data_IF_583365737656
#
_entry.id   IF_583365737656
#
_cell.length_a   1.000
_cell.length_b   1.000
_cell.length_c   1.000
_cell.angle_alpha   90.00
_cell.angle_beta   90.00
_cell.angle_gamma   90.00
#
_symmetry.space_group_name_H-M   'P 1'
#
loop_
_entity.id
_entity.type
_entity.pdbx_description
1 polymer ?
#
# COMPACT_ATOMS: atom_id res chain seq x y z
N UNK A 1 -0.93 17.95 7.21
CA UNK A 1 -2.99 17.30 7.17
C UNK A 1 -2.67 17.21 5.59
N UNK A 2 -3.03 15.76 5.83
CA UNK A 2 -2.90 15.11 4.29
C UNK A 2 -4.47 15.58 3.83
N UNK A 3 -4.37 15.46 2.75
CA UNK A 3 -5.59 15.21 1.96
C UNK A 3 -5.55 14.30 0.86
N UNK A 4 -6.75 14.07 1.67
CA UNK A 4 -7.64 12.42 0.59
C UNK A 4 -9.00 12.81 -0.10
N UNK A 5 -8.88 14.36 -0.42
CA UNK A 5 -9.88 14.48 -1.87
C UNK A 5 -9.22 14.08 -3.11
N UNK A 6 -9.22 12.76 -3.50
CA UNK A 6 -8.78 12.30 -4.68
C UNK A 6 -9.24 13.50 -6.05
N UNK A 7 -9.90 14.61 -6.01
CA UNK A 7 -10.61 15.09 -6.88
C UNK A 7 -9.50 16.40 -7.11
N UNK A 8 -8.79 16.60 -5.77
CA UNK A 8 -7.81 17.51 -5.79
C UNK A 8 -6.77 17.13 -6.57
N UNK A 9 -6.11 18.22 -6.57
CA UNK A 9 -4.64 18.22 -7.65
C UNK A 9 -3.18 18.05 -6.42
N UNK A 10 -3.44 18.36 -5.22
CA UNK A 10 -2.75 18.24 -4.22
C UNK A 10 -2.99 17.05 -3.24
N UNK A 11 -3.78 15.97 -4.15
CA UNK A 11 -4.03 14.45 -3.42
C UNK A 11 -2.82 14.12 -3.01
N UNK A 12 -2.77 13.76 -1.67
CA UNK A 12 -1.40 13.50 -0.93
C UNK A 12 -1.48 11.42 -0.46
N UNK A 13 -2.70 11.36 -0.12
CA UNK A 13 -3.10 10.23 0.73
C UNK A 13 -4.53 9.45 0.30
N UNK A 14 -4.75 8.15 0.35
CA UNK A 14 -6.19 7.80 0.44
C UNK A 14 -6.73 7.75 1.60
N UNK A 15 -6.01 7.88 2.85
CA UNK A 15 -6.71 7.53 4.05
C UNK A 15 -6.07 8.61 5.21
N UNK A 16 -6.97 9.44 6.31
CA UNK A 16 -7.24 10.05 7.01
C UNK A 16 -6.48 9.75 8.21
N UNK A 17 -5.97 10.32 8.82
CA UNK A 17 -5.75 10.11 10.69
C UNK A 17 -6.92 9.65 11.01
N UNK A 18 -7.99 9.77 10.79
CA UNK A 18 -9.22 9.11 11.29
C UNK A 18 -9.42 7.97 10.99
N UNK A 19 -9.41 7.46 9.60
CA UNK A 19 -9.69 5.99 9.21
C UNK A 19 -8.68 5.02 9.46
N UNK A 20 -7.29 5.82 9.79
CA UNK A 20 -5.78 4.85 9.90
C UNK A 20 -6.25 4.55 11.59
N UNK A 21 -6.87 5.42 12.57
CA UNK A 21 -7.34 5.24 14.29
C UNK A 21 -8.92 4.29 14.19
N UNK A 22 -9.70 4.33 12.81
CA UNK A 22 -11.13 3.61 12.61
C UNK A 22 -10.16 2.49 12.38
N UNK A 23 -9.45 2.30 11.33
CA UNK A 23 -8.59 0.86 11.07
C UNK A 23 -8.41 -0.04 11.73
N UNK A 24 -7.38 0.85 13.25
CA UNK A 24 -6.67 0.05 13.74
C UNK A 24 -7.41 -0.12 15.43
N UNK A 25 -7.92 0.54 15.70
CA UNK A 25 -9.49 0.20 16.38
C UNK A 25 -10.37 -1.37 16.42
N UNK A 26 -10.44 -1.60 15.37
CA UNK A 26 -10.89 -2.51 14.85
C UNK A 26 -10.63 -3.69 14.81
N UNK A 27 -9.23 -3.80 14.54
CA UNK A 27 -8.06 -4.62 14.60
C UNK A 27 -7.13 -5.12 15.69
N UNK A 28 -7.50 -3.61 16.60
CA UNK A 28 -6.71 -3.84 18.08
C UNK A 28 -5.23 -3.41 17.70
N UNK A 29 -5.07 -2.71 16.75
CA UNK A 29 -3.47 -2.38 16.43
C UNK A 29 -3.36 -1.29 17.74
N UNK A 30 -2.11 -0.09 18.00
CA UNK A 30 -2.00 0.51 18.54
C UNK A 30 -1.24 1.69 17.09
N UNK A 31 -1.89 2.91 17.05
CA UNK A 31 -0.94 3.76 16.60
C UNK A 31 -1.16 5.07 17.28
N UNK A 32 -0.06 5.81 16.91
CA UNK A 32 0.81 7.05 17.63
C UNK A 32 -0.83 7.94 18.04
N UNK A 33 -1.03 8.63 18.90
CA UNK A 33 -1.86 9.59 19.68
C UNK A 33 -1.75 10.98 19.04
N UNK A 34 -0.42 11.35 18.43
CA UNK A 34 -0.24 12.49 17.79
C UNK A 34 -0.43 12.27 16.35
N UNK A 35 -1.16 13.28 15.80
CA UNK A 35 -2.05 13.51 14.48
C UNK A 35 -0.47 13.62 13.55
N UNK A 36 0.21 14.02 13.74
CA UNK A 36 1.79 14.34 12.55
C UNK A 36 2.19 13.17 12.69
N UNK A 37 2.58 12.03 13.06
CA UNK A 37 3.53 10.81 13.65
C UNK A 37 2.11 9.91 12.41
N UNK A 38 0.71 9.98 12.83
CA UNK A 38 -0.27 8.97 12.05
C UNK A 38 -0.07 9.32 11.21
N UNK A 39 -0.14 11.01 10.53
CA UNK A 39 0.20 11.29 9.40
C UNK A 39 1.57 11.13 8.25
N UNK A 40 2.77 11.18 9.06
CA UNK A 40 3.91 10.61 8.38
C UNK A 40 4.06 9.33 8.38
N UNK A 41 3.45 8.10 8.75
CA UNK A 41 2.97 6.85 8.49
C UNK A 41 2.28 6.09 7.50
N UNK A 42 1.13 7.29 6.95
CA UNK A 42 0.17 7.06 6.41
C UNK A 42 1.04 7.65 4.74
N UNK A 43 1.84 8.60 4.77
CA UNK A 43 2.63 9.14 3.68
C UNK A 43 3.78 8.09 3.32
N UNK A 44 4.60 7.29 4.54
CA UNK A 44 5.32 5.96 4.38
C UNK A 44 4.57 4.98 3.74
N UNK A 45 3.67 4.94 4.03
CA UNK A 45 2.53 3.53 3.52
C UNK A 45 1.71 3.69 1.98
N UNK A 46 1.53 5.17 1.75
CA UNK A 46 1.21 5.38 0.31
C UNK A 46 2.65 5.87 -0.73
N UNK A 47 3.83 5.72 -0.40
CA UNK A 47 5.10 6.04 -1.16
C UNK A 47 5.24 4.53 -1.40
N UNK A 48 4.83 3.63 -0.74
CA UNK A 48 5.17 2.22 -0.85
C UNK A 48 3.80 2.00 -1.55
N UNK A 49 2.72 1.94 -1.85
CA UNK A 49 1.18 2.02 -2.41
C UNK A 49 1.56 2.38 -3.93
N UNK A 50 2.18 3.52 -3.97
CA UNK A 50 3.06 4.25 -5.22
C UNK A 50 4.25 3.45 -6.13
N UNK A 51 4.35 2.23 -5.73
CA UNK A 51 5.22 1.19 -5.92
C UNK A 51 5.09 0.22 -6.75
N UNK A 52 3.21 0.40 -6.82
CA UNK A 52 2.59 -1.05 -7.06
C UNK A 52 2.41 -1.03 -8.02
N UNK A 53 2.31 -2.19 -9.07
CA UNK A 53 1.90 -2.56 -10.39
C UNK A 53 0.18 -2.71 -10.84
N UNK A 54 -0.37 -1.87 -10.44
CA UNK A 54 -1.88 -1.59 -10.46
C UNK A 54 -2.60 -2.18 -11.60
N UNK A 55 -3.26 -2.66 -11.78
CA UNK A 55 -4.35 -3.21 -12.97
C UNK A 55 -5.08 -2.38 -13.88
N UNK A 56 -5.15 -1.86 -14.99
CA UNK A 56 -6.51 -1.09 -15.58
C UNK A 56 -5.38 -0.23 -15.89
N UNK A 57 -6.53 1.12 -16.20
CA UNK A 57 -5.32 2.39 -16.45
C UNK A 57 -6.02 4.02 -15.13
N UNK A 58 -5.05 4.80 -15.11
CA UNK A 58 -5.43 5.69 -14.39
C UNK A 58 -6.66 6.66 -15.04
N UNK A 59 -7.55 7.23 -14.20
CA UNK A 59 -9.30 7.87 -14.65
C UNK A 59 -8.36 9.27 -15.76
N UNK A 60 -7.31 10.29 -15.08
CA UNK A 60 -6.58 11.12 -15.37
C UNK A 60 -5.40 10.42 -15.47
N UNK A 61 -4.78 11.18 -16.67
CA UNK A 61 -3.15 11.38 -16.59
C UNK A 61 -2.33 12.04 -15.62
N UNK A 62 -3.14 13.80 -15.20
CA UNK A 62 -2.45 14.54 -14.34
C UNK A 62 -2.86 14.37 -13.13
N UNK A 63 -3.85 13.45 -12.59
CA UNK A 63 -4.07 12.97 -11.05
C UNK A 63 -2.67 12.73 -10.74
N UNK A 64 -2.79 13.06 -8.86
CA UNK A 64 -1.69 12.79 -8.22
C UNK A 64 -1.15 11.12 -8.00
N UNK A 65 -2.43 10.74 -7.57
CA UNK A 65 -2.09 9.70 -7.16
C UNK A 65 -2.70 8.47 -8.39
N UNK A 66 -2.14 6.92 -8.14
CA UNK A 66 -2.48 6.37 -8.89
C UNK A 66 -3.84 5.49 -8.92
N UNK A 67 -4.68 5.88 -7.94
CA UNK A 67 -6.07 5.90 -7.96
C UNK A 67 -7.14 6.90 -7.90
N UNK A 68 -7.75 7.51 -8.31
CA UNK A 68 -8.94 6.48 -8.84
C UNK A 68 -8.51 5.81 -10.40
N UNK A 69 -9.08 4.67 -10.87
CA UNK A 69 -8.38 4.13 -11.72
C UNK A 69 -9.98 3.64 -12.62
N UNK A 70 -9.46 3.41 -13.85
CA UNK A 70 -10.68 2.55 -15.06
C UNK A 70 -10.43 1.62 -15.60
N UNK A 71 -11.11 0.65 -16.37
CA UNK A 71 -11.29 -0.94 -16.96
C UNK A 71 -10.58 -2.05 -16.07
N UNK A 72 -10.44 -1.98 -14.49
CA UNK A 72 -9.95 -2.84 -13.12
C UNK A 72 -11.10 -3.88 -13.54
N UNK A 73 -10.53 -5.45 -13.54
CA UNK A 73 -11.54 -6.23 -13.36
C UNK A 73 -11.47 -7.18 -11.91
N UNK A 74 -11.54 -6.95 -11.01
CA UNK A 74 -12.23 -7.59 -10.07
C UNK A 74 -12.83 -9.03 -9.64
N UNK A 75 -12.42 -10.14 -9.98
CA UNK A 75 -13.47 -11.52 -9.53
C UNK A 75 -14.47 -11.34 -10.59
N UNK A 76 -14.02 -10.82 -11.89
CA UNK A 76 -15.01 -11.34 -13.04
C UNK A 76 -15.92 -10.32 -13.42
N UNK A 77 -15.61 -8.81 -12.60
CA UNK A 77 -16.49 -8.05 -12.51
C UNK A 77 -15.55 -6.85 -12.85
N UNK A 78 -15.58 -6.05 -13.64
CA UNK A 78 -15.28 -4.38 -13.60
C UNK A 78 -16.17 -3.44 -13.04
N UNK A 79 -15.03 -3.22 -12.33
CA UNK A 79 -15.10 -2.31 -11.12
C UNK A 79 -15.40 -0.66 -11.92
N UNK A 80 -16.27 -0.10 -10.90
CA UNK A 80 -16.72 1.51 -11.40
C UNK A 80 -15.42 2.25 -11.48
N UNK A 81 -15.46 2.86 -13.19
CA UNK A 81 -14.82 3.70 -13.34
C UNK A 81 -14.24 5.45 -11.85
N UNK A 82 -13.42 5.30 -11.77
CA UNK A 82 -13.02 6.71 -10.47
C UNK A 82 -13.94 6.22 -9.49
N UNK A 83 -13.76 4.77 -9.13
CA UNK A 83 -14.17 4.46 -7.68
C UNK A 83 -13.07 3.93 -7.14
N UNK A 84 -12.62 4.94 -5.81
CA UNK A 84 -11.52 4.33 -5.45
C UNK A 84 -12.01 3.15 -4.42
N UNK A 85 -11.03 1.87 -4.26
CA UNK A 85 -11.80 0.58 -3.68
C UNK A 85 -11.25 0.70 -2.33
N UNK A 86 -12.45 0.46 -1.44
CA UNK A 86 -12.13 0.11 0.35
C UNK A 86 -10.72 -0.88 0.95
N UNK A 87 -10.53 -1.81 -0.16
CA UNK A 87 -9.20 -2.55 -0.06
C UNK A 87 -8.34 -1.81 -0.29
N UNK A 88 -8.00 -0.76 -1.17
CA UNK A 88 -6.86 -0.02 -1.20
C UNK A 88 -6.33 1.62 0.04
N UNK A 89 -8.03 1.72 0.71
CA UNK A 89 -7.63 2.43 2.17
C UNK A 89 -7.00 1.34 3.14
N UNK A 90 -7.84 0.54 3.16
CA UNK A 90 -7.32 -0.81 3.97
C UNK A 90 -6.50 -1.05 3.88
N UNK A 91 -5.70 -1.02 3.20
CA UNK A 91 -3.98 -1.73 2.73
C UNK A 91 -3.21 -0.42 3.56
N UNK A 92 -3.44 0.90 2.75
CA UNK A 92 -2.66 2.01 3.42
C UNK A 92 -2.92 2.25 5.17
N UNK A 93 -3.83 1.79 5.28
CA UNK A 93 -3.87 1.49 6.75
C UNK A 93 -3.34 0.49 7.32
N UNK A 94 -3.21 -0.03 7.02
CA UNK A 94 -2.51 -1.49 7.70
C UNK A 94 -0.95 -1.09 7.70
N UNK A 95 -0.55 -0.80 6.15
CA UNK A 95 1.02 -0.42 5.90
C UNK A 95 1.10 0.40 6.73
N UNK A 96 0.33 1.93 7.16
CA UNK A 96 1.29 2.62 7.80
C UNK A 96 0.98 2.43 9.48
N UNK A 97 0.37 0.55 10.06
CA UNK A 97 0.63 0.20 11.43
C UNK A 97 2.06 -0.45 11.36
N UNK A 98 2.42 -0.94 9.76
CA UNK A 98 3.43 -2.24 10.00
C UNK A 98 4.64 -1.23 9.39
N UNK A 99 4.55 0.12 9.46
CA UNK A 99 5.68 1.06 9.19
C UNK A 99 6.14 1.79 10.59
N UNK A 100 5.23 1.27 11.60
CA UNK A 100 5.51 1.71 13.40
C UNK A 100 7.20 1.37 13.44
N UNK A 101 7.16 -0.12 13.20
CA UNK A 101 7.93 -1.35 13.24
C UNK A 101 8.96 -1.94 12.43
N UNK A 102 8.43 -1.44 10.92
CA UNK A 102 8.83 -1.84 9.52
C UNK A 102 9.34 -0.78 8.80
N UNK A 103 10.73 -0.56 8.52
CA UNK A 103 10.53 0.33 7.18
C UNK A 103 10.22 -0.07 5.87
N UNK A 104 9.36 0.38 5.19
CA UNK A 104 9.03 0.01 4.14
C UNK A 104 9.41 -0.08 3.02
N UNK A 105 10.74 1.44 3.30
CA UNK A 105 11.66 1.53 1.83
C UNK A 105 12.89 1.24 2.17
N UNK A 106 13.82 0.35 2.62
CA UNK A 106 14.76 0.09 3.10
C UNK A 106 15.89 0.39 1.64
N UNK A 107 17.00 1.50 2.44
CA UNK A 107 17.85 1.72 1.59
C UNK A 107 18.95 0.61 0.84
N UNK A 108 18.89 -0.21 -0.14
CA UNK A 108 19.75 -1.56 -0.83
C UNK A 108 20.98 -0.72 -1.02
N UNK A 109 21.81 -0.92 -0.15
CA UNK A 109 23.22 -0.38 -0.76
C UNK A 109 24.35 -1.85 -0.54
N UNK A 110 24.47 -2.09 -1.66
CA UNK A 110 25.25 -3.28 -2.62
C UNK A 110 26.51 -3.76 -1.32
N UNK A 111 26.65 -3.08 -0.62
CA UNK A 111 28.18 -4.08 0.21
C UNK A 111 27.21 -3.32 2.02
N UNK A 112 27.43 -4.54 2.93
CA UNK A 112 27.76 -3.79 4.63
C UNK A 112 27.15 -2.68 4.98
N UNK A 113 25.89 -3.32 6.14
CA UNK A 113 26.31 -2.37 7.59
C UNK A 113 24.83 -3.38 8.11
N UNK A 114 24.78 -4.57 8.96
CA UNK A 114 25.07 -4.49 10.26
C UNK A 114 24.61 -3.72 10.72
N UNK A 115 23.54 -2.68 10.91
CA UNK A 115 22.55 -1.93 11.68
C UNK A 115 21.14 -2.00 12.12
N UNK A 116 20.75 -3.68 12.32
CA UNK A 116 19.60 -3.68 12.72
C UNK A 116 19.63 -3.98 14.53
N UNK A 117 20.35 -3.16 15.26
CA UNK A 117 20.02 -3.60 16.51
C UNK A 117 18.55 -2.18 16.84
N UNK A 118 17.06 -2.66 16.76
CA UNK A 118 16.40 -2.13 17.54
C UNK A 118 14.84 -3.23 18.01
N UNK A 119 15.24 -3.94 18.60
CA UNK A 119 14.37 -4.22 20.27
C UNK A 119 12.97 -5.41 19.38
N UNK A 120 12.74 -6.55 20.07
CA UNK A 120 12.04 -7.25 20.78
C UNK A 120 10.43 -6.49 20.37
N UNK A 121 9.93 -7.75 20.21
CA UNK A 121 8.18 -8.01 20.51
C UNK A 121 7.57 -8.38 19.67
N UNK A 122 7.39 -8.78 18.19
CA UNK A 122 5.92 -9.73 17.78
C UNK A 122 6.53 -10.11 16.27
N UNK A 123 7.04 -11.08 16.18
CA UNK A 123 6.85 -12.62 15.04
C UNK A 123 8.34 -12.22 14.24
N UNK A 124 9.24 -13.23 14.10
CA UNK A 124 10.42 -12.99 13.65
C UNK A 124 9.88 -13.51 12.15
N UNK A 125 9.66 -12.44 11.04
CA UNK A 125 9.67 -12.98 9.82
C UNK A 125 11.18 -13.80 9.90
N UNK A 126 11.22 -14.87 9.17
CA UNK A 126 12.61 -15.73 9.77
C UNK A 126 13.11 -15.34 7.90
N UNK A 127 14.09 -14.45 8.78
CA UNK A 127 15.71 -14.03 7.99
C UNK A 127 16.12 -15.10 7.67
N UNK A 128 16.45 -15.57 6.39
CA UNK A 128 17.35 -16.44 5.68
C UNK A 128 18.35 -15.46 5.91
N UNK A 129 19.91 -15.93 6.03
CA UNK A 129 20.94 -15.13 6.06
C UNK A 129 21.83 -15.20 5.05
N UNK A 130 21.02 -15.76 3.98
CA UNK A 130 21.94 -15.76 2.53
C UNK A 130 20.62 -14.80 1.99
N UNK A 131 20.06 -14.02 2.21
CA UNK A 131 18.87 -12.69 1.54
C UNK A 131 19.59 -11.62 1.77
N UNK A 132 20.95 -11.21 1.58
CA UNK A 132 20.97 -9.79 1.59
C UNK A 132 20.55 -8.85 0.53
N UNK A 133 19.32 -8.06 0.75
CA UNK A 133 18.81 -7.16 -0.11
C UNK A 133 16.93 -7.22 -1.21
N UNK A 134 16.67 -8.23 -0.13
CA UNK A 134 15.20 -8.27 -0.04
C UNK A 134 14.30 -7.52 0.31
N UNK A 135 13.06 -6.47 0.03
CA UNK A 135 12.85 -5.48 0.05
C UNK A 135 11.69 -6.64 1.34
N UNK A 136 10.84 -5.50 2.41
CA UNK A 136 10.20 -6.48 3.14
C UNK A 136 8.86 -6.78 1.69
N UNK A 137 8.44 -8.24 1.72
CA UNK A 137 7.49 -9.01 1.83
C UNK A 137 6.46 -8.73 2.65
N UNK A 138 4.88 -8.36 2.40
CA UNK A 138 3.69 -8.62 2.86
C UNK A 138 2.85 -9.30 2.39
N UNK A 139 2.75 -10.58 2.71
CA UNK A 139 1.85 -11.84 2.28
C UNK A 139 0.39 -11.47 2.29
N UNK A 140 0.01 -10.70 3.58
CA UNK A 140 -1.68 -10.19 3.81
C UNK A 140 -1.69 -8.82 2.53
N UNK A 141 -0.51 -8.12 1.73
CA UNK A 141 -1.18 -6.86 0.82
C UNK A 141 -1.80 -7.23 -0.06
N UNK A 142 -0.60 -8.75 -0.54
CA UNK A 142 -1.19 -9.43 -1.47
C UNK A 142 -2.70 -10.07 -1.79
N UNK A 143 -2.67 -10.60 -1.09
CA UNK A 143 -4.69 -11.00 -0.47
C UNK A 143 -5.38 -9.99 -0.21
N UNK A 144 -5.31 -8.57 0.26
CA UNK A 144 -6.22 -7.72 0.75
C UNK A 144 -5.94 -6.86 -0.86
N UNK A 145 -4.94 -6.90 -1.82
CA UNK A 145 -5.10 -6.35 -2.97
C UNK A 145 -4.92 -7.25 -4.20
N UNK A 146 -5.19 -8.67 -3.94
CA UNK A 146 -5.78 -9.57 -5.12
C UNK A 146 -6.53 -9.07 -6.25
N UNK A 147 -6.38 -9.20 -7.61
CA UNK A 147 -7.21 -7.88 -8.65
C UNK A 147 -7.08 -6.50 -8.63
N UNK A 148 -6.53 -6.15 -8.00
CA UNK A 148 -6.51 -4.77 -8.12
C UNK A 148 -4.84 -4.76 -8.29
N UNK A 149 -3.77 -5.44 -7.99
CA UNK A 149 -2.79 -5.35 -8.66
C UNK A 149 -2.29 -6.19 -9.60
N UNK A 150 -1.70 -6.00 -10.60
CA UNK A 150 -1.02 -6.97 -11.16
C UNK A 150 -0.27 -7.51 -10.88
N UNK A 151 -0.39 -9.23 -10.76
CA UNK A 151 0.05 -10.72 -9.96
C UNK A 151 0.58 -10.88 -11.62
N UNK A 152 2.42 -10.58 -11.61
CA UNK A 152 2.70 -11.45 -13.23
C UNK A 152 2.75 -12.82 -13.80
N UNK A 153 1.44 -13.28 -13.20
CA UNK A 153 0.89 -14.56 -13.78
C UNK A 153 -0.63 -14.92 -14.54
N UNK A 154 -1.31 -13.83 -14.60
CA UNK A 154 -2.76 -13.49 -15.05
C UNK A 154 -2.97 -13.82 -16.37
N UNK A 155 -3.11 -14.51 -17.10
CA UNK A 155 -3.19 -14.61 -18.74
C UNK A 155 -4.50 -13.72 -19.52
N UNK A 156 -3.60 -12.55 -19.90
CA UNK A 156 -4.91 -11.45 -21.12
C UNK A 156 -5.39 -12.60 -21.61
N UNK A 157 -6.86 -12.74 -21.53
CA UNK A 157 -7.83 -12.63 -22.70
C UNK A 157 -8.45 -11.58 -23.60
N UNK A 158 -7.46 -11.95 -24.28
CA UNK A 158 -7.67 -10.48 -25.72
C UNK A 158 -8.97 -11.00 -26.43
N UNK A 159 -10.19 -10.28 -26.22
CA UNK A 159 -11.66 -10.71 -26.85
C UNK A 159 -11.30 -9.89 -27.63
N UNK A 160 -11.01 -10.23 -29.15
CA UNK A 160 -11.36 -9.40 -30.27
C UNK A 160 -12.38 -9.73 -30.55
N UNK A 161 -13.63 -8.70 -30.59
CA UNK A 161 -14.51 -8.77 -30.93
C UNK A 161 -14.81 -8.94 -32.67
N UNK A 162 -15.38 -9.55 -33.89
CA UNK A 162 -15.09 -9.73 -35.01
C UNK A 162 -16.87 -8.78 -35.20
#
# INVERSE_FOLDING_TARGET
>A
MLVTDLTSDSADSYAGVGDLRHYAGLRGYSVPEDDASCETLLIKAMDYLAGMSWCGEKTARGQPLDWPRRDVCVDGAILQDGLLPKRVVDAQCRLAVEAQSVDLQPTLNGEADILSESIAGAVAVTYDPDSAGTPPSFPWLDTILRGLVENGGGINFDVMRG
#
